data_IF_175010306472
#
_entry.id   IF_175010306472
#
_cell.length_a   1.000
_cell.length_b   1.000
_cell.length_c   1.000
_cell.angle_alpha   90.00
_cell.angle_beta   90.00
_cell.angle_gamma   90.00
#
_symmetry.space_group_name_H-M   'P 1'
#
loop_
_entity.id
_entity.type
_entity.pdbx_description
1 polymer ?
#
# COMPACT_ATOMS: atom_id res chain seq x y z
N UNK A 1 -1.27 -16.05 -7.11
CA UNK A 1 -2.05 -14.16 -6.65
C UNK A 1 -1.88 -14.60 -5.34
N UNK A 2 -1.78 -12.87 -4.99
CA UNK A 2 -0.65 -12.02 -3.74
C UNK A 2 -1.89 -10.97 -3.33
N UNK A 3 -2.28 -10.64 -2.23
CA UNK A 3 -2.76 -9.29 -2.15
C UNK A 3 -1.40 -8.50 -1.54
N UNK A 4 -0.97 -7.50 -2.20
CA UNK A 4 -0.18 -6.18 -1.77
C UNK A 4 -1.03 -5.09 -0.74
N UNK A 5 -0.78 -5.13 0.30
CA UNK A 5 -1.11 -4.40 1.88
C UNK A 5 0.16 -3.65 1.74
N UNK A 6 -0.27 -2.16 1.32
CA UNK A 6 0.72 -1.18 1.83
C UNK A 6 0.33 -0.23 2.88
N UNK A 7 0.96 0.31 4.28
CA UNK A 7 0.63 1.09 4.86
C UNK A 7 1.96 2.40 4.81
N UNK A 8 1.15 3.80 4.42
CA UNK A 8 1.54 5.04 3.67
C UNK A 8 1.66 6.25 4.63
N UNK A 9 1.99 7.22 4.90
CA UNK A 9 1.75 8.42 5.22
C UNK A 9 0.86 8.85 4.49
N UNK A 10 -0.50 9.49 4.90
CA UNK A 10 -1.48 9.74 4.07
C UNK A 10 -1.12 11.08 3.20
N UNK A 11 -0.11 11.82 3.02
CA UNK A 11 0.06 13.06 1.85
C UNK A 11 1.19 12.28 0.82
N UNK A 12 1.18 11.08 0.91
CA UNK A 12 1.75 10.26 -0.64
C UNK A 12 0.92 9.40 -1.03
N UNK A 13 -0.26 8.94 -0.87
CA UNK A 13 -1.28 8.67 -1.54
C UNK A 13 -2.00 8.74 -2.37
N UNK A 14 -1.45 10.04 -3.17
CA UNK A 14 -1.61 10.73 -4.81
C UNK A 14 -0.34 10.17 -5.46
N UNK A 15 0.57 10.15 -5.09
CA UNK A 15 2.17 9.77 -5.65
C UNK A 15 1.80 8.48 -5.53
N UNK A 16 1.75 7.66 -4.94
CA UNK A 16 1.59 6.03 -4.47
C UNK A 16 0.67 5.30 -5.67
N UNK A 17 -0.35 6.31 -6.01
CA UNK A 17 -1.61 6.09 -6.87
C UNK A 17 -1.52 6.41 -8.21
N UNK A 18 -0.71 7.13 -8.48
CA UNK A 18 0.15 7.48 -9.55
C UNK A 18 0.90 6.43 -10.06
N UNK A 19 1.90 6.19 -9.02
CA UNK A 19 2.89 5.03 -9.52
C UNK A 19 2.43 4.27 -9.62
N UNK A 20 1.42 3.15 -9.45
CA UNK A 20 1.04 2.08 -9.80
C UNK A 20 -0.01 1.95 -10.59
N UNK A 21 -0.73 3.20 -11.30
CA UNK A 21 -1.53 3.37 -12.64
C UNK A 21 -0.58 2.91 -13.58
N UNK A 22 0.80 4.18 -13.34
CA UNK A 22 1.46 3.55 -14.86
C UNK A 22 2.15 2.53 -14.47
N UNK A 23 1.92 1.57 -14.32
CA UNK A 23 1.98 -0.02 -14.08
C UNK A 23 1.01 -0.80 -14.59
N UNK A 24 -0.16 -0.09 -15.08
CA UNK A 24 -1.80 -0.53 -15.25
C UNK A 24 -2.03 -1.16 -14.48
N UNK A 25 -1.93 -1.23 -13.05
CA UNK A 25 -2.78 -1.32 -12.30
C UNK A 25 -3.82 -0.39 -12.01
N UNK A 26 -4.99 -0.61 -12.15
CA UNK A 26 -6.23 0.02 -12.23
C UNK A 26 -7.90 -0.32 -10.83
N UNK A 27 -6.98 -1.11 -10.04
CA UNK A 27 -7.84 -1.93 -9.14
C UNK A 27 -7.18 -1.87 -7.70
N UNK A 28 -7.42 -0.76 -6.94
CA UNK A 28 -6.90 -0.79 -5.38
C UNK A 28 -8.02 -0.48 -4.13
N UNK A 29 -8.18 -0.99 -3.64
CA UNK A 29 -8.59 -0.68 -2.39
C UNK A 29 -8.28 0.19 -1.37
N UNK A 30 -8.20 1.34 -1.13
CA UNK A 30 -8.28 2.36 -0.14
C UNK A 30 -9.36 2.21 1.14
N UNK A 31 -7.98 2.32 2.53
CA UNK A 31 -8.75 2.21 3.65
C UNK A 31 -7.72 3.56 4.60
N UNK A 32 -8.68 4.41 5.31
CA UNK A 32 -7.93 5.58 6.56
C UNK A 32 -7.70 4.08 7.68
N UNK A 33 -6.54 4.54 7.92
CA UNK A 33 -6.25 3.40 8.97
C UNK A 33 -5.48 4.03 10.12
N UNK A 34 -4.89 3.99 11.28
CA UNK A 34 -4.24 4.61 12.51
C UNK A 34 -2.87 3.65 12.67
N UNK A 35 -1.79 4.36 12.49
CA UNK A 35 -0.58 3.29 12.54
C UNK A 35 -0.10 3.85 14.66
N UNK A 36 0.32 2.70 14.61
CA UNK A 36 0.78 2.56 16.30
C UNK A 36 2.43 2.24 16.58
N UNK A 37 2.68 3.43 16.79
CA UNK A 37 4.39 3.04 16.83
C UNK A 37 5.33 3.91 17.56
N UNK A 38 6.46 3.45 18.08
CA UNK A 38 7.69 4.43 18.83
C UNK A 38 7.71 5.28 17.99
N UNK A 39 7.50 6.83 18.06
CA UNK A 39 7.90 7.91 17.76
C UNK A 39 8.80 8.85 18.74
N UNK A 40 9.97 8.92 18.58
CA UNK A 40 11.16 9.39 19.54
C UNK A 40 11.18 10.79 19.79
N UNK A 41 10.70 11.60 20.65
CA UNK A 41 10.98 12.49 20.73
C UNK A 41 9.48 13.20 20.44
N UNK A 42 8.49 12.01 20.24
CA UNK A 42 7.13 12.39 19.92
C UNK A 42 6.35 12.49 21.55
N UNK A 43 6.31 13.11 22.63
CA UNK A 43 6.06 13.05 24.06
C UNK A 43 4.49 14.51 24.16
N UNK A 44 3.64 14.03 24.86
CA UNK A 44 2.81 15.15 25.47
C UNK A 44 2.73 14.74 26.91
N UNK A 45 2.84 16.16 27.48
CA UNK A 45 2.27 15.95 29.16
C UNK A 45 0.76 16.35 29.30
N UNK A 46 0.45 15.12 30.10
CA UNK A 46 -0.90 15.30 30.12
C UNK A 46 -1.09 14.99 31.98
N UNK A 47 -1.60 16.07 32.45
CA UNK A 47 -1.69 15.66 33.61
C UNK A 47 -0.36 15.53 35.14
N UNK A 48 0.38 15.96 34.58
CA UNK A 48 1.78 15.59 34.86
C UNK A 48 2.72 14.82 34.40
N UNK A 49 2.15 13.78 33.49
CA UNK A 49 2.41 12.38 33.09
C UNK A 49 2.93 12.74 31.41
N UNK A 50 4.01 12.19 31.02
CA UNK A 50 4.66 12.14 29.75
C UNK A 50 3.37 10.78 28.92
N UNK A 51 2.76 11.30 27.99
CA UNK A 51 2.21 10.01 27.20
C UNK A 51 2.91 10.33 25.91
N UNK A 52 3.20 9.13 24.92
CA UNK A 52 3.88 9.22 23.66
C UNK A 52 1.97 9.37 23.07
N UNK A 53 2.46 9.86 22.07
CA UNK A 53 1.25 9.99 20.68
C UNK A 53 1.72 8.29 20.15
N UNK A 54 0.88 7.53 20.14
CA UNK A 54 1.25 6.12 19.40
C UNK A 54 0.29 6.13 18.53
N UNK A 55 -0.68 6.71 18.36
CA UNK A 55 -1.79 6.57 16.88
C UNK A 55 -1.54 8.16 16.16
N UNK A 56 -1.22 7.56 14.98
CA UNK A 56 -1.18 8.84 13.77
C UNK A 56 -2.01 7.89 12.75
N UNK A 57 -2.66 9.16 11.72
CA UNK A 57 -2.98 8.68 10.78
C UNK A 57 -2.23 8.07 9.93
N UNK A 58 -2.82 7.12 9.35
CA UNK A 58 -2.47 6.66 7.83
C UNK A 58 -3.06 5.67 6.96
N UNK A 59 -2.45 5.31 5.72
CA UNK A 59 -3.47 5.02 4.27
C UNK A 59 -3.27 3.52 4.64
N UNK A 60 -4.00 2.52 4.17
CA UNK A 60 -3.92 1.61 3.45
C UNK A 60 -4.67 1.10 2.23
N UNK A 61 -3.68 0.64 1.68
CA UNK A 61 -3.75 0.30 -0.27
C UNK A 61 -3.61 -0.99 -0.08
N UNK A 62 -4.86 -2.27 -0.59
CA UNK A 62 -4.68 -3.54 -1.10
C UNK A 62 -4.93 -3.37 -2.64
N UNK A 63 -4.19 -4.29 -2.87
CA UNK A 63 -3.84 -4.31 -4.44
C UNK A 63 -3.77 -6.17 -4.76
N UNK A 64 -5.01 -6.42 -5.39
CA UNK A 64 -4.31 -7.99 -5.98
C UNK A 64 -4.01 -8.45 -6.85
N UNK A 65 -3.37 -8.86 -6.93
CA UNK A 65 -2.30 -9.01 -8.32
C UNK A 65 -1.88 -10.45 -8.53
N UNK A 66 -1.42 -10.62 -9.70
CA UNK A 66 -0.71 -12.00 -10.08
C UNK A 66 1.00 -12.06 -9.51
N UNK A 67 1.42 -13.45 -9.37
CA UNK A 67 2.72 -13.52 -8.84
C UNK A 67 3.80 -12.53 -9.42
N UNK A 68 3.58 -12.63 -10.57
CA UNK A 68 4.95 -12.39 -11.48
C UNK A 68 4.96 -10.51 -11.87
N UNK A 69 3.82 -10.10 -11.02
CA UNK A 69 3.97 -8.44 -10.83
C UNK A 69 3.95 -7.79 -9.27
N UNK A 70 4.00 -8.90 -8.89
CA UNK A 70 4.49 -8.55 -7.20
C UNK A 70 5.69 -7.49 -6.95
N UNK A 71 7.06 -7.54 -8.00
CA UNK A 71 7.81 -7.02 -7.26
C UNK A 71 8.38 -5.36 -8.10
N UNK A 72 7.40 -5.53 -8.89
CA UNK A 72 7.35 -4.23 -9.71
C UNK A 72 6.70 -2.96 -8.71
N UNK A 73 5.60 -3.93 -8.30
CA UNK A 73 4.32 -3.05 -7.46
C UNK A 73 5.32 -2.63 -6.65
N UNK A 74 5.65 -3.56 -5.78
CA UNK A 74 6.26 -3.03 -4.37
C UNK A 74 7.24 -1.77 -4.81
N UNK A 75 8.25 -2.27 -5.79
CA UNK A 75 9.30 -0.91 -6.14
C UNK A 75 8.35 0.45 -6.58
N UNK A 76 7.37 0.10 -7.14
CA UNK A 76 7.31 1.17 -8.14
C UNK A 76 6.33 1.89 -6.15
N UNK A 77 5.59 1.35 -5.54
CA UNK A 77 4.99 1.68 -4.04
C UNK A 77 6.33 2.34 -3.28
N UNK A 78 7.44 1.43 -2.86
CA UNK A 78 8.30 2.16 -2.41
C UNK A 78 8.84 3.27 -2.61
N UNK A 79 9.11 3.43 -3.95
CA UNK A 79 9.57 4.69 -4.50
C UNK A 79 8.99 6.15 -4.24
N UNK A 80 7.69 5.69 -4.54
CA UNK A 80 6.27 6.78 -4.34
C UNK A 80 6.48 7.25 -3.10
N UNK A 81 6.46 6.58 -1.79
CA UNK A 81 6.04 6.33 -0.40
C UNK A 81 7.13 7.19 0.60
N UNK A 82 8.36 6.57 -0.09
CA UNK A 82 9.24 7.20 0.25
C UNK A 82 10.19 8.28 1.08
N UNK A 83 9.86 8.62 2.45
CA UNK A 83 10.60 9.97 2.32
C UNK A 83 11.68 9.73 3.06
N UNK A 84 12.18 8.73 3.96
CA UNK A 84 13.67 8.92 5.13
C UNK A 84 12.89 8.90 6.29
N UNK A 85 11.98 8.97 6.86
CA UNK A 85 11.43 9.86 7.61
C UNK A 85 11.08 8.31 8.57
N UNK A 86 11.16 8.67 9.98
CA UNK A 86 10.10 7.50 10.90
C UNK A 86 9.19 7.33 10.36
N UNK A 87 8.24 6.47 10.18
CA UNK A 87 6.67 6.30 9.80
C UNK A 87 6.70 5.85 8.40
N UNK A 88 7.18 6.02 7.51
CA UNK A 88 6.85 5.88 5.71
C UNK A 88 6.40 4.29 5.73
N UNK A 89 6.04 3.93 6.57
CA UNK A 89 5.17 2.41 6.58
C UNK A 89 6.23 1.13 6.47
N UNK A 90 4.93 0.21 5.78
CA UNK A 90 5.75 -0.89 5.38
C UNK A 90 4.46 -1.77 4.24
N UNK A 91 4.95 -2.27 3.49
CA UNK A 91 4.15 -3.61 2.64
C UNK A 91 4.26 -4.93 2.79
N UNK A 92 2.82 -5.29 2.67
CA UNK A 92 2.75 -6.85 3.21
C UNK A 92 2.28 -7.56 2.13
N UNK A 93 3.20 -9.12 1.70
CA UNK A 93 2.20 -9.52 0.75
C UNK A 93 1.68 -10.42 1.36
N UNK A 94 0.78 -10.98 1.14
CA UNK A 94 -0.23 -12.04 1.37
C UNK A 94 -0.46 -13.06 0.70
N UNK A 95 -0.70 -14.24 0.21
CA UNK A 95 -1.13 -15.28 -0.38
C UNK A 95 -2.67 -14.99 -0.25
N UNK A 96 -2.96 -15.10 -1.34
CA UNK A 96 -4.80 -15.17 -1.83
C UNK A 96 -4.90 -16.45 -2.90
N UNK A 97 -6.02 -17.36 -1.75
CA UNK A 97 -6.66 -18.73 -2.16
C UNK A 97 -7.39 -18.11 -3.27
N UNK A 98 -8.62 -17.40 -3.59
CA UNK A 98 -9.53 -17.15 -4.63
C UNK A 98 -9.54 -15.75 -4.21
N UNK A 99 -9.79 -15.26 -5.87
CA UNK A 99 -10.82 -13.07 -5.85
C UNK A 99 -11.57 -14.06 -7.05
N UNK A 100 -12.51 -13.50 -6.34
CA UNK A 100 -13.87 -13.47 -7.34
C UNK A 100 -14.70 -12.04 -7.30
N UNK A 101 -14.73 -11.41 -8.62
CA UNK A 101 -15.27 -10.30 -9.03
C UNK A 101 -17.26 -10.36 -8.62
N UNK A 102 -17.50 -9.84 -8.12
CA UNK A 102 -18.85 -9.74 -7.60
C UNK A 102 -19.74 -10.17 -8.55
N UNK A 103 -19.70 -8.59 -10.14
CA UNK A 103 -20.90 -8.11 -10.72
C UNK A 103 -20.37 -9.60 -12.02
N UNK A 104 -19.56 -10.03 -12.31
CA UNK A 104 -19.57 -10.69 -13.52
C UNK A 104 -18.93 -12.09 -12.85
N UNK A 105 -18.65 -12.48 -11.72
CA UNK A 105 -18.85 -14.07 -11.27
C UNK A 105 -17.02 -14.36 -11.72
N UNK A 106 -16.20 -13.90 -12.61
CA UNK A 106 -14.81 -14.11 -12.79
C UNK A 106 -14.14 -14.08 -11.81
N UNK A 107 -13.41 -15.66 -11.58
CA UNK A 107 -12.60 -16.04 -11.04
C UNK A 107 -10.75 -15.94 -11.04
N UNK A 108 -10.06 -16.00 -9.77
CA UNK A 108 -8.80 -16.17 -9.77
C UNK A 108 -8.37 -14.79 -10.92
N UNK A 109 -7.38 -15.68 -11.77
CA UNK A 109 -6.68 -14.75 -12.54
C UNK A 109 -7.36 -14.00 -13.57
N UNK A 110 -9.16 -13.95 -13.78
CA UNK A 110 -9.48 -13.61 -14.54
C UNK A 110 -10.65 -12.45 -13.75
N UNK A 111 -9.94 -12.25 -12.65
CA UNK A 111 -10.89 -11.48 -11.31
C UNK A 111 -9.86 -10.38 -11.30
N UNK A 112 -8.34 -10.47 -11.08
CA UNK A 112 -7.51 -9.84 -10.55
C UNK A 112 -6.94 -8.93 -11.90
N UNK A 113 -6.13 -7.36 -11.64
CA UNK A 113 -5.60 -6.72 -12.77
C UNK A 113 -5.10 -7.48 -13.79
N UNK A 114 -5.12 -6.86 -14.55
CA UNK A 114 -4.06 -7.14 -15.99
C UNK A 114 -2.77 -7.00 -16.07
N UNK A 115 -1.52 -7.69 -16.75
CA UNK A 115 -0.63 -8.04 -16.42
C UNK A 115 0.20 -6.35 -16.24
N UNK A 116 1.24 -6.16 -15.42
CA UNK A 116 1.87 -5.33 -15.41
C UNK A 116 2.55 -4.43 -16.56
N UNK A 117 2.59 -3.58 -17.12
CA UNK A 117 3.83 -2.79 -18.03
C UNK A 117 5.23 -2.86 -17.22
N UNK A 118 5.82 -3.57 -17.78
CA UNK A 118 7.24 -2.98 -17.62
C UNK A 118 7.85 -1.44 -17.23
N UNK A 119 8.59 -1.11 -15.99
CA UNK A 119 8.98 0.10 -15.45
C UNK A 119 9.48 0.88 -16.65
N UNK A 120 10.07 0.07 -17.55
CA UNK A 120 11.20 0.73 -18.39
C UNK A 120 10.02 1.06 -19.69
N UNK A 121 10.07 2.39 -20.21
CA UNK A 121 9.40 2.52 -21.54
C UNK A 121 9.92 1.47 -22.44
N UNK A 122 8.94 0.91 -23.54
CA UNK A 122 9.50 0.40 -24.66
C UNK A 122 10.00 0.65 -25.45
N UNK A 123 11.04 0.84 -25.77
CA UNK A 123 11.76 1.51 -27.56
C UNK A 123 10.65 1.70 -28.45
#
# INVERSE_FOLDING_TARGET
MKLISAIIKPFKLDDVREAVAALGVDGMTVSEVKGFGRQKGHTELYRGAEYQVDFLPKVKLDIATSDDNVESIIEAISKAAYTGKIGDGKIFVYDLAHVVRIRTGEMDGEAICKPVKPMVAPS
#
